data_IF_189286826951
#
_entry.id   IF_189286826951
#
_cell.length_a   1.000
_cell.length_b   1.000
_cell.length_c   1.000
_cell.angle_alpha   90.00
_cell.angle_beta   90.00
_cell.angle_gamma   90.00
#
_symmetry.space_group_name_H-M   'P 1'
#
loop_
_entity.id
_entity.type
_entity.pdbx_description
1 polymer ?
#
# COMPACT_ATOMS: atom_id res chain seq x y z
N UNK A 1 30.29 -20.15 12.28
CA UNK A 1 30.51 -20.11 10.99
C UNK A 1 29.48 -21.17 10.09
N UNK A 2 28.63 -20.50 9.60
CA UNK A 2 27.78 -21.36 8.67
C UNK A 2 27.05 -20.22 7.90
N UNK A 3 28.01 -20.34 6.94
CA UNK A 3 27.31 -19.03 6.24
C UNK A 3 25.66 -19.76 4.99
N UNK A 4 25.04 -18.37 5.49
CA UNK A 4 24.22 -18.67 4.53
C UNK A 4 24.16 -17.83 3.69
N UNK A 5 24.30 -18.65 2.59
CA UNK A 5 24.42 -18.12 1.26
C UNK A 5 22.75 -17.90 0.94
N UNK A 6 22.45 -16.08 0.78
CA UNK A 6 21.34 -16.26 0.17
C UNK A 6 21.11 -16.35 -1.72
N UNK A 7 20.38 -17.67 -2.05
CA UNK A 7 20.00 -18.02 -3.11
C UNK A 7 19.63 -17.39 -3.41
N UNK A 8 20.21 -15.88 -4.66
CA UNK A 8 19.96 -15.46 -5.39
C UNK A 8 18.63 -15.97 -6.69
N UNK A 9 17.81 -15.43 -6.80
CA UNK A 9 16.84 -15.90 -7.83
C UNK A 9 17.25 -16.69 -8.94
N UNK A 10 16.56 -17.66 -9.80
CA UNK A 10 17.29 -18.16 -10.73
C UNK A 10 17.00 -16.77 -11.89
N UNK A 11 18.63 -16.60 -13.07
CA UNK A 11 18.15 -15.98 -13.83
C UNK A 11 17.63 -16.95 -14.83
N UNK A 12 16.05 -16.85 -14.87
CA UNK A 12 15.35 -17.14 -15.78
C UNK A 12 13.93 -17.36 -15.86
N UNK A 13 13.52 -16.70 -15.33
CA UNK A 13 11.58 -16.19 -16.04
C UNK A 13 12.07 -15.19 -16.57
N UNK A 14 12.34 -15.29 -17.96
CA UNK A 14 11.97 -14.22 -18.87
C UNK A 14 10.35 -14.08 -19.42
N UNK A 15 9.54 -13.13 -18.86
CA UNK A 15 8.56 -12.86 -19.58
C UNK A 15 8.71 -13.16 -21.04
N UNK A 16 8.05 -13.70 -21.96
CA UNK A 16 8.22 -13.32 -23.48
C UNK A 16 8.33 -12.00 -23.90
N UNK A 17 10.14 -12.40 -23.99
CA UNK A 17 10.13 -10.85 -24.64
C UNK A 17 9.43 -10.66 -26.41
N UNK A 18 9.07 -10.15 -26.93
CA UNK A 18 8.23 -9.81 -27.89
C UNK A 18 8.94 -10.37 -29.09
N UNK A 19 8.22 -11.85 -29.33
CA UNK A 19 8.73 -12.11 -30.71
C UNK A 19 8.05 -11.39 -32.08
N UNK A 20 8.73 -10.83 -32.20
CA UNK A 20 8.47 -9.98 -33.58
C UNK A 20 8.27 -10.82 -34.85
N UNK A 21 7.11 -11.10 -34.50
CA UNK A 21 6.34 -12.16 -36.20
C UNK A 21 6.21 -10.41 -36.99
N UNK A 22 7.09 -10.57 -38.26
CA UNK A 22 7.16 -10.19 -39.08
C UNK A 22 5.48 -10.34 -39.82
N UNK A 23 4.38 -9.61 -40.17
CA UNK A 23 2.90 -9.55 -40.81
C UNK A 23 3.57 -10.15 -42.29
N UNK A 24 3.49 -11.10 -42.33
CA UNK A 24 2.93 -11.62 -43.61
C UNK A 24 1.45 -11.28 -44.07
N UNK A 25 0.76 -10.66 -44.64
CA UNK A 25 -0.63 -10.52 -45.10
C UNK A 25 -0.91 -12.03 -45.78
N UNK A 26 -1.72 -12.65 -45.31
CA UNK A 26 -2.54 -13.68 -46.01
C UNK A 26 -3.76 -13.78 -45.32
N UNK A 27 -4.98 -13.98 -46.17
CA UNK A 27 -6.13 -14.33 -45.38
C UNK A 27 -6.65 -15.33 -44.81
N UNK A 28 -7.58 -15.70 -43.49
CA UNK A 28 -8.37 -16.36 -43.36
C UNK A 28 -8.43 -16.46 -42.11
N UNK A 29 -9.38 -16.30 -41.29
CA UNK A 29 -10.26 -15.90 -39.82
C UNK A 29 -9.92 -17.60 -39.14
N UNK A 30 -8.44 -17.67 -39.08
CA UNK A 30 -7.69 -18.26 -37.92
C UNK A 30 -8.23 -17.69 -36.33
N UNK A 31 -8.84 -18.85 -35.16
CA UNK A 31 -9.03 -18.19 -34.21
C UNK A 31 -7.88 -17.90 -33.40
N UNK A 32 -7.36 -17.18 -33.33
CA UNK A 32 -5.88 -16.83 -32.49
C UNK A 32 -5.68 -18.17 -31.32
N UNK A 33 -4.00 -18.94 -31.85
CA UNK A 33 -4.51 -19.58 -30.31
C UNK A 33 -4.99 -19.17 -28.90
N UNK A 34 -5.29 -19.72 -27.92
CA UNK A 34 -5.31 -18.74 -26.56
C UNK A 34 -4.26 -19.22 -25.96
N UNK A 35 -3.89 -18.02 -25.38
CA UNK A 35 -2.85 -17.30 -24.89
C UNK A 35 -2.21 -18.43 -24.01
N UNK A 36 -1.19 -18.49 -23.68
CA UNK A 36 -0.44 -19.35 -22.52
C UNK A 36 0.28 -18.44 -21.78
N UNK A 37 -0.94 -19.26 -19.91
CA UNK A 37 -0.41 -17.93 -19.12
C UNK A 37 0.20 -19.12 -17.71
N UNK A 38 1.04 -20.30 -18.40
CA UNK A 38 1.55 -21.04 -17.48
C UNK A 38 2.57 -20.72 -16.70
N UNK A 39 3.33 -19.72 -17.09
CA UNK A 39 4.57 -18.98 -16.02
C UNK A 39 3.61 -18.31 -15.25
N UNK A 40 2.46 -17.79 -15.18
CA UNK A 40 1.83 -17.22 -13.41
C UNK A 40 1.39 -18.33 -12.64
N UNK A 41 1.51 -19.58 -13.42
CA UNK A 41 0.91 -20.87 -12.18
C UNK A 41 2.05 -21.59 -11.65
N UNK A 42 3.50 -21.49 -11.94
CA UNK A 42 4.66 -21.51 -11.35
C UNK A 42 4.05 -21.92 -9.54
N UNK A 43 3.78 -22.71 -9.17
CA UNK A 43 3.98 -23.12 -7.96
C UNK A 43 5.37 -22.32 -6.93
N UNK A 44 6.38 -22.22 -7.44
CA UNK A 44 7.86 -21.58 -7.05
C UNK A 44 7.55 -20.00 -6.86
N UNK A 45 6.33 -19.17 -8.05
CA UNK A 45 5.98 -17.79 -7.34
C UNK A 45 5.40 -17.51 -6.08
N UNK A 46 4.68 -18.69 -5.45
CA UNK A 46 4.20 -18.42 -4.28
C UNK A 46 4.87 -18.55 -3.10
N UNK A 47 5.14 -16.92 -2.22
CA UNK A 47 5.30 -17.39 -0.86
C UNK A 47 4.69 -17.82 -0.13
N UNK A 48 5.07 -18.33 0.83
CA UNK A 48 4.62 -18.85 2.14
C UNK A 48 5.14 -18.26 3.77
N UNK A 49 4.00 -17.98 4.32
CA UNK A 49 4.13 -17.18 5.92
C UNK A 49 4.86 -18.54 6.81
N UNK A 50 6.31 -18.41 7.41
CA UNK A 50 6.51 -20.07 8.21
C UNK A 50 5.44 -20.10 9.36
N UNK A 51 5.74 -21.11 10.11
CA UNK A 51 4.90 -21.72 10.96
C UNK A 51 5.01 -20.55 12.13
N UNK A 52 5.97 -20.01 13.04
CA UNK A 52 5.49 -19.17 13.93
C UNK A 52 5.05 -17.50 13.43
N UNK A 53 4.95 -17.55 12.56
CA UNK A 53 4.06 -16.36 11.80
C UNK A 53 2.74 -16.68 11.20
N UNK A 54 2.28 -17.78 11.15
CA UNK A 54 1.05 -18.31 11.10
C UNK A 54 0.07 -18.14 12.48
N UNK A 55 0.87 -18.99 13.39
CA UNK A 55 0.63 -19.03 14.60
C UNK A 55 0.46 -17.68 15.11
N UNK A 56 1.23 -16.90 15.23
CA UNK A 56 0.93 -15.40 15.52
C UNK A 56 -0.44 -15.29 15.20
N UNK A 57 -0.29 -14.77 13.37
CA UNK A 57 -1.32 -14.52 12.70
C UNK A 57 -3.26 -15.14 13.18
N UNK A 58 -2.58 -16.66 13.72
CA UNK A 58 -4.02 -17.02 14.67
C UNK A 58 -4.66 -16.34 15.43
N UNK A 59 -3.36 -15.54 16.51
CA UNK A 59 -4.70 -14.42 17.06
C UNK A 59 -5.24 -13.15 16.78
N UNK A 60 -5.17 -12.81 15.21
CA UNK A 60 -6.05 -11.96 14.48
C UNK A 60 -6.69 -12.44 13.65
N UNK A 61 -8.16 -12.64 14.08
CA UNK A 61 -9.01 -13.78 13.42
C UNK A 61 -9.38 -12.95 11.85
N UNK A 62 -9.36 -11.81 11.31
CA UNK A 62 -9.43 -11.25 10.20
C UNK A 62 -7.90 -11.22 9.55
N UNK A 63 -7.08 -11.67 9.71
CA UNK A 63 -5.59 -11.58 9.47
C UNK A 63 -5.39 -13.40 8.82
N UNK A 64 -5.88 -13.70 9.38
CA UNK A 64 -6.19 -15.61 9.30
C UNK A 64 -6.75 -15.90 8.27
N UNK A 65 -8.03 -15.43 8.22
CA UNK A 65 -8.72 -15.46 7.34
C UNK A 65 -8.38 -15.03 6.06
N UNK A 66 -7.91 -13.41 5.55
CA UNK A 66 -7.00 -13.48 4.43
C UNK A 66 -6.09 -13.93 3.82
N UNK A 67 -5.12 -14.60 5.00
CA UNK A 67 -4.27 -15.26 4.76
C UNK A 67 -4.55 -16.75 4.36
N UNK A 68 -5.55 -17.51 4.66
CA UNK A 68 -5.81 -18.80 4.67
C UNK A 68 -6.68 -18.48 2.91
N UNK A 69 -7.47 -17.19 2.57
CA UNK A 69 -7.73 -17.29 1.49
C UNK A 69 -6.73 -16.89 0.23
N UNK A 70 -5.56 -16.36 0.89
CA UNK A 70 -4.64 -15.88 0.01
C UNK A 70 -3.84 -17.47 -0.49
N UNK A 71 -3.59 -18.27 0.58
CA UNK A 71 -3.09 -19.66 0.39
C UNK A 71 -4.20 -20.40 -0.58
N UNK A 72 -5.40 -20.63 -0.28
CA UNK A 72 -6.08 -21.02 -1.65
C UNK A 72 -6.56 -20.43 -2.76
N UNK A 73 -6.12 -19.28 -3.04
CA UNK A 73 -5.41 -18.55 -4.14
C UNK A 73 -4.64 -19.50 -4.90
N UNK A 74 -3.12 -19.15 -4.32
CA UNK A 74 -2.42 -19.93 -4.72
C UNK A 74 -2.43 -21.66 -4.94
N UNK A 75 -3.67 -22.39 -4.48
CA UNK A 75 -3.84 -23.46 -4.66
C UNK A 75 -4.43 -24.25 -5.82
N UNK A 76 -5.34 -23.14 -5.89
CA UNK A 76 -6.26 -23.01 -7.34
C UNK A 76 -5.40 -22.61 -8.16
N UNK A 77 -4.75 -21.63 -8.81
CA UNK A 77 -4.21 -21.11 -9.84
C UNK A 77 -3.07 -22.04 -10.31
N UNK A 78 -2.43 -22.94 -8.93
CA UNK A 78 -1.50 -24.73 -9.32
C UNK A 78 -2.25 -25.72 -10.43
N UNK A 79 -3.88 -25.07 -10.17
CA UNK A 79 -5.03 -26.27 -10.88
C UNK A 79 -5.82 -25.43 -12.19
N UNK A 80 -5.34 -24.23 -11.99
CA UNK A 80 -6.07 -23.56 -13.46
C UNK A 80 -5.61 -24.03 -14.89
N UNK A 81 -6.51 -23.90 -15.98
CA UNK A 81 -6.12 -24.14 -17.38
C UNK A 81 -5.23 -22.97 -17.51
N UNK A 82 -3.83 -23.48 -18.00
CA UNK A 82 -3.29 -22.39 -18.68
C UNK A 82 -3.46 -21.19 -19.61
N UNK A 83 -4.48 -21.17 -20.37
CA UNK A 83 -5.34 -20.56 -20.94
C UNK A 83 -6.40 -19.85 -20.75
N UNK A 84 -6.97 -20.03 -19.21
CA UNK A 84 -7.98 -19.44 -18.23
C UNK A 84 -7.67 -18.31 -17.85
N UNK A 85 -7.61 -17.26 -18.65
CA UNK A 85 -7.67 -15.87 -18.34
C UNK A 85 -8.69 -15.05 -17.38
N UNK A 86 -9.82 -15.95 -17.69
CA UNK A 86 -10.97 -15.43 -16.65
C UNK A 86 -11.06 -15.73 -15.07
N UNK A 87 -10.06 -16.74 -14.80
CA UNK A 87 -10.05 -17.57 -13.30
C UNK A 87 -8.85 -17.18 -12.81
N UNK A 88 -7.88 -17.04 -13.62
CA UNK A 88 -6.42 -16.38 -13.47
C UNK A 88 -6.28 -15.28 -12.47
N UNK A 89 -7.04 -14.38 -13.59
CA UNK A 89 -6.47 -12.76 -13.27
C UNK A 89 -7.40 -12.63 -11.80
N UNK A 90 -8.44 -12.95 -11.35
CA UNK A 90 -9.30 -12.53 -10.01
C UNK A 90 -8.33 -13.48 -9.51
N UNK A 91 -8.12 -14.42 -9.17
CA UNK A 91 -7.51 -15.35 -8.31
C UNK A 91 -6.40 -14.75 -8.16
N UNK A 92 -5.24 -14.47 -8.97
CA UNK A 92 -3.77 -13.28 -8.49
C UNK A 92 -4.50 -11.76 -7.94
N UNK A 93 -5.76 -11.56 -8.33
CA UNK A 93 -6.31 -9.88 -7.95
C UNK A 93 -6.35 -10.11 -6.22
N UNK A 94 -7.06 -11.23 -5.80
CA UNK A 94 -8.02 -11.66 -4.61
C UNK A 94 -6.36 -11.96 -3.47
N UNK A 95 -5.64 -12.93 -4.20
CA UNK A 95 -4.20 -13.27 -3.51
C UNK A 95 -3.30 -12.17 -2.87
N UNK A 96 -2.85 -10.94 -3.90
CA UNK A 96 -2.40 -9.77 -3.81
C UNK A 96 -2.99 -8.74 -2.99
N UNK A 97 -4.64 -8.67 -3.10
CA UNK A 97 -5.28 -7.72 -2.16
C UNK A 97 -5.24 -8.27 -0.83
N UNK A 98 -5.04 -9.66 -0.37
CA UNK A 98 -5.10 -10.09 0.88
C UNK A 98 -3.74 -9.64 1.43
N UNK A 99 -2.83 -10.50 1.33
CA UNK A 99 -1.13 -9.95 0.97
C UNK A 99 -0.89 -8.61 1.45
N UNK A 100 -1.91 -7.78 0.43
CA UNK A 100 -1.52 -6.11 1.18
C UNK A 100 -2.01 -5.68 2.21
N UNK A 101 -3.38 -6.22 2.54
CA UNK A 101 -4.17 -5.77 3.98
C UNK A 101 -3.78 -6.71 4.80
N UNK A 102 -2.28 -7.46 4.80
CA UNK A 102 -2.20 -8.11 6.13
C UNK A 102 -1.34 -7.62 7.23
N UNK A 103 0.02 -7.91 6.44
CA UNK A 103 0.87 -6.85 6.83
C UNK A 103 2.01 -5.82 5.89
N UNK A 104 2.63 -5.16 6.24
CA UNK A 104 4.03 -5.04 5.36
C UNK A 104 4.81 -6.04 4.48
N UNK A 105 5.00 -6.84 5.42
CA UNK A 105 5.54 -7.79 5.28
C UNK A 105 5.20 -9.22 4.49
N UNK A 106 4.04 -9.20 4.19
CA UNK A 106 3.37 -9.89 3.26
C UNK A 106 3.00 -8.89 2.16
N UNK A 107 2.54 -7.84 1.97
CA UNK A 107 2.92 -6.69 1.61
C UNK A 107 4.27 -7.03 0.45
N UNK A 108 5.08 -7.02 1.06
CA UNK A 108 6.55 -7.57 0.96
C UNK A 108 6.06 -8.56 -0.32
N UNK A 109 5.65 -9.89 0.01
CA UNK A 109 5.27 -11.21 -0.99
C UNK A 109 4.84 -10.76 -2.01
N UNK A 110 3.77 -10.16 -1.96
CA UNK A 110 3.04 -9.23 -3.27
C UNK A 110 3.69 -8.67 -4.02
N UNK A 111 4.71 -7.56 -3.65
CA UNK A 111 5.50 -7.35 -4.10
C UNK A 111 6.26 -7.63 -4.63
N UNK A 112 6.93 -9.20 -4.06
CA UNK A 112 8.11 -9.84 -5.22
C UNK A 112 7.08 -11.03 -5.98
N UNK A 113 5.79 -11.42 -5.78
CA UNK A 113 5.09 -12.46 -6.32
C UNK A 113 4.90 -11.77 -7.94
N UNK A 114 4.73 -10.65 -7.54
CA UNK A 114 3.72 -9.68 -8.99
C UNK A 114 4.62 -9.67 -9.96
N UNK A 115 6.09 -9.23 -9.67
CA UNK A 115 7.54 -9.28 -11.13
C UNK A 115 7.38 -10.26 -12.20
N UNK A 116 6.31 -11.24 -11.54
CA UNK A 116 6.65 -12.70 -12.89
C UNK A 116 4.99 -11.98 -14.02
N UNK A 117 4.48 -10.90 -13.80
CA UNK A 117 3.54 -10.35 -14.52
C UNK A 117 4.56 -9.34 -15.91
N UNK A 118 5.77 -9.06 -15.20
CA UNK A 118 6.66 -8.72 -16.40
C UNK A 118 6.46 -7.32 -16.77
N UNK A 119 6.19 -6.66 -18.47
CA UNK A 119 5.34 -5.42 -18.49
C UNK A 119 4.16 -5.64 -18.97
N UNK A 120 3.24 -5.13 -18.27
CA UNK A 120 1.92 -5.15 -18.14
C UNK A 120 1.50 -4.66 -19.76
N UNK A 121 2.33 -3.45 -20.37
CA UNK A 121 1.77 -2.22 -21.41
C UNK A 121 2.16 -3.67 -22.90
N UNK A 122 2.86 -4.66 -22.33
CA UNK A 122 3.32 -5.67 -23.93
C UNK A 122 2.08 -5.93 -24.84
N UNK A 123 1.85 -5.67 -25.68
CA UNK A 123 1.03 -6.47 -26.86
C UNK A 123 0.65 -8.23 -26.19
N UNK A 124 1.39 -8.93 -25.46
CA UNK A 124 1.08 -10.21 -24.99
C UNK A 124 -0.37 -9.89 -24.25
N UNK A 125 -0.62 -9.09 -23.55
CA UNK A 125 -1.85 -8.94 -23.09
C UNK A 125 -3.05 -8.27 -23.38
N UNK A 126 -2.75 -7.79 -25.05
CA UNK A 126 -3.53 -7.06 -25.67
C UNK A 126 -4.48 -8.28 -26.73
N UNK A 127 -5.63 -8.37 -26.93
CA UNK A 127 -6.31 -9.50 -27.33
C UNK A 127 -6.00 -8.93 -29.22
N UNK A 128 -6.43 -8.96 -30.20
CA UNK A 128 -6.24 -8.37 -31.65
C UNK A 128 -7.41 -6.69 -31.20
N UNK A 129 -8.16 -7.70 -31.17
CA UNK A 129 -9.25 -5.76 -30.71
C UNK A 129 -8.87 -5.16 -29.76
N UNK A 130 -7.05 -4.82 -29.34
CA UNK A 130 -6.33 -3.76 -28.58
C UNK A 130 -7.07 -3.84 -26.81
N UNK A 131 -8.52 -4.73 -26.79
CA UNK A 131 -8.90 -5.22 -25.38
C UNK A 131 -7.66 -5.41 -24.61
N UNK A 132 -7.46 -5.22 -23.53
CA UNK A 132 -6.80 -5.71 -22.50
C UNK A 132 -7.15 -6.90 -21.71
N UNK A 133 -6.34 -8.04 -21.82
CA UNK A 133 -7.07 -9.11 -20.67
C UNK A 133 -6.93 -9.77 -19.35
N UNK A 134 -5.34 -8.83 -18.83
CA UNK A 134 -5.66 -7.96 -17.45
C UNK A 134 -6.76 -7.01 -16.85
N UNK A 135 -7.69 -7.40 -15.80
CA UNK A 135 -8.48 -6.58 -15.10
C UNK A 135 -8.23 -5.13 -15.32
N UNK A 136 -8.75 -4.32 -15.34
CA UNK A 136 -8.05 -2.64 -15.01
C UNK A 136 -7.72 -2.77 -13.37
N UNK A 137 -8.34 -3.19 -12.30
CA UNK A 137 -7.81 -3.36 -11.10
C UNK A 137 -7.06 -4.13 -10.98
N UNK A 138 -6.35 -4.98 -11.05
CA UNK A 138 -5.00 -5.58 -11.28
C UNK A 138 -4.01 -4.99 -11.72
N UNK A 139 -3.88 -4.35 -13.02
CA UNK A 139 -3.19 -3.01 -13.86
C UNK A 139 -2.78 -2.39 -12.79
N UNK A 140 -3.57 -1.73 -12.04
CA UNK A 140 -3.43 -0.54 -10.96
C UNK A 140 -2.45 -1.31 -9.65
N UNK A 141 -3.01 -2.44 -9.52
CA UNK A 141 -2.19 -2.81 -8.40
C UNK A 141 -1.35 -3.05 -8.58
N UNK A 142 -1.09 -3.47 -9.88
CA UNK A 142 0.62 -4.34 -10.05
C UNK A 142 1.48 -3.38 -10.26
N UNK A 143 0.80 -1.60 -10.70
CA UNK A 143 2.08 -0.57 -10.61
C UNK A 143 2.77 -0.51 -9.44
N UNK A 144 1.51 -0.42 -8.64
CA UNK A 144 2.24 0.15 -6.93
C UNK A 144 3.33 -1.43 -6.60
N UNK A 145 2.66 -2.43 -6.67
CA UNK A 145 3.33 -3.37 -6.09
C UNK A 145 4.64 -3.81 -6.89
N UNK A 146 4.82 -3.66 -8.26
CA UNK A 146 5.58 -3.79 -8.74
C UNK A 146 7.12 -2.25 -8.43
N UNK A 147 6.49 -1.18 -8.25
CA UNK A 147 7.16 -0.19 -7.64
C UNK A 147 7.68 -0.73 -6.52
N UNK A 148 6.86 -1.14 -5.36
CA UNK A 148 7.81 -1.61 -3.96
C UNK A 148 8.22 -2.65 -4.30
N UNK A 149 8.55 -3.62 -5.36
CA UNK A 149 9.61 -4.90 -5.76
C UNK A 149 10.75 -4.51 -6.38
N UNK A 150 10.28 -3.53 -6.99
CA UNK A 150 11.97 -2.99 -7.87
C UNK A 150 12.20 -1.89 -6.80
N UNK A 151 11.89 -1.35 -6.04
CA UNK A 151 12.22 -0.04 -5.47
C UNK A 151 12.49 1.16 -6.22
N UNK A 152 11.44 1.09 -7.39
CA UNK A 152 11.81 2.07 -8.82
C UNK A 152 10.11 2.65 -8.62
N UNK A 153 9.88 3.67 -7.85
CA UNK A 153 8.90 4.95 -7.79
C UNK A 153 8.58 5.63 -9.04
N UNK A 154 9.89 5.67 -9.73
CA UNK A 154 10.07 6.40 -11.01
C UNK A 154 9.34 5.67 -12.32
N UNK A 155 9.45 4.39 -12.39
CA UNK A 155 8.80 3.91 -13.74
C UNK A 155 7.71 3.38 -12.88
N UNK A 156 6.76 3.85 -11.80
CA UNK A 156 5.44 3.71 -11.23
C UNK A 156 4.98 5.01 -11.85
N UNK A 157 5.43 6.28 -12.12
CA UNK A 157 4.99 7.12 -12.21
C UNK A 157 4.88 7.11 -13.83
N UNK A 158 5.73 6.95 -14.36
CA UNK A 158 5.36 6.39 -16.12
C UNK A 158 4.35 5.79 -16.00
N UNK A 159 3.99 4.05 -15.75
CA UNK A 159 2.92 3.38 -16.14
C UNK A 159 1.50 3.95 -15.54
N UNK A 160 1.67 4.58 -14.27
CA UNK A 160 0.46 6.02 -14.12
C UNK A 160 0.15 6.29 -15.31
N UNK A 161 0.89 6.94 -15.71
CA UNK A 161 0.81 7.83 -17.23
C UNK A 161 0.35 7.27 -18.02
N UNK A 162 0.83 5.90 -18.48
CA UNK A 162 0.72 5.09 -19.58
C UNK A 162 -1.38 4.55 -19.40
N UNK A 163 -1.34 4.37 -18.07
CA UNK A 163 -3.02 3.75 -18.06
C UNK A 163 -3.89 5.41 -17.69
N UNK A 164 -3.17 6.16 -17.45
CA UNK A 164 -4.05 7.44 -17.89
C UNK A 164 -4.58 7.85 -19.07
N UNK A 165 -3.88 8.02 -19.94
CA UNK A 165 -3.62 8.04 -20.87
C UNK A 165 -4.93 6.63 -22.20
N UNK A 166 -4.55 5.82 -21.23
CA UNK A 166 -5.85 4.82 -22.12
C UNK A 166 -6.85 5.10 -21.65
N UNK A 167 -7.12 5.86 -19.98
CA UNK A 167 -8.43 5.55 -19.54
C UNK A 167 -8.72 7.59 -20.16
N UNK A 168 -8.22 8.34 -20.72
CA UNK A 168 -8.39 9.70 -21.41
C UNK A 168 -9.22 9.26 -22.82
N UNK A 169 -8.23 8.26 -23.48
CA UNK A 169 -8.88 7.93 -24.72
C UNK A 169 -10.14 6.81 -24.98
N UNK A 170 -10.28 6.16 -23.50
CA UNK A 170 -12.06 5.49 -23.10
C UNK A 170 -12.70 6.36 -22.89
N UNK A 171 -12.67 7.39 -21.93
CA UNK A 171 -13.35 8.44 -21.97
C UNK A 171 -13.91 9.38 -23.50
N UNK A 172 -13.28 9.18 -24.12
CA UNK A 172 -13.38 10.00 -25.25
C UNK A 172 -14.31 9.24 -26.28
N UNK A 173 -13.88 7.91 -26.22
CA UNK A 173 -14.88 6.96 -26.69
C UNK A 173 -15.94 6.73 -26.76
N UNK A 174 -16.06 7.05 -25.19
CA UNK A 174 -17.67 6.37 -24.61
C UNK A 174 -18.00 7.93 -24.13
N UNK A 175 -17.95 8.63 -24.74
CA UNK A 175 -18.57 10.19 -24.82
C UNK A 175 -20.30 9.88 -24.78
N UNK A 176 -20.82 8.63 -25.69
CA UNK A 176 -22.13 9.08 -25.58
C UNK A 176 -22.68 8.13 -24.90
N UNK A 177 -21.83 6.92 -24.09
CA UNK A 177 -22.60 6.35 -23.25
C UNK A 177 -22.41 6.73 -21.94
N UNK A 178 -23.21 7.61 -20.78
CA UNK A 178 -23.37 8.26 -19.55
C UNK A 178 -22.70 7.58 -18.61
N UNK A 179 -22.74 6.07 -18.24
CA UNK A 179 -22.07 4.97 -17.66
C UNK A 179 -20.57 4.46 -17.40
N UNK A 180 -19.97 4.34 -18.88
CA UNK A 180 -18.97 3.97 -19.44
C UNK A 180 -18.15 5.25 -19.42
N UNK A 181 -18.48 6.43 -19.60
CA UNK A 181 -17.98 7.81 -19.95
C UNK A 181 -17.67 8.00 -18.01
N UNK A 182 -18.59 7.87 -17.54
CA UNK A 182 -18.44 8.14 -15.80
C UNK A 182 -17.61 7.37 -15.51
N UNK A 183 -17.49 5.97 -15.68
CA UNK A 183 -16.35 4.91 -15.30
C UNK A 183 -14.98 5.31 -15.47
N UNK A 184 -14.77 5.74 -16.59
CA UNK A 184 -13.34 5.61 -17.38
C UNK A 184 -12.74 7.49 -16.65
N UNK A 185 -13.48 8.40 -16.53
CA UNK A 185 -13.46 9.30 -15.93
C UNK A 185 -13.03 9.44 -14.36
N UNK A 186 -14.17 8.18 -13.51
CA UNK A 186 -13.67 8.15 -12.15
C UNK A 186 -12.04 6.98 -11.93
N UNK A 187 -12.40 6.45 -12.94
CA UNK A 187 -10.67 5.42 -12.84
C UNK A 187 -9.34 6.61 -13.12
N UNK A 188 -9.15 7.62 -14.34
CA UNK A 188 -8.91 9.10 -14.76
C UNK A 188 -8.61 9.57 -12.98
N UNK A 189 -9.35 9.84 -12.45
CA UNK A 189 -8.87 10.62 -10.87
C UNK A 189 -8.55 9.87 -10.10
N UNK A 190 -9.39 8.69 -9.77
CA UNK A 190 -8.48 7.34 -8.79
C UNK A 190 -6.53 7.52 -9.68
N UNK A 191 -6.01 7.51 -10.77
CA UNK A 191 -5.27 7.30 -11.09
C UNK A 191 -4.24 8.43 -10.73
N UNK A 192 -4.94 9.96 -10.95
CA UNK A 192 -4.98 10.99 -10.48
C UNK A 192 -4.00 11.05 -9.08
N UNK A 193 -4.40 10.70 -8.16
CA UNK A 193 -4.05 10.45 -6.44
C UNK A 193 -2.95 9.72 -6.54
N UNK A 194 -3.17 8.79 -7.12
CA UNK A 194 -1.87 7.70 -6.82
C UNK A 194 -0.62 8.45 -7.81
N UNK A 195 -0.85 9.00 -8.69
CA UNK A 195 0.03 9.56 -9.51
C UNK A 195 0.90 10.95 -8.43
N UNK A 196 -0.06 11.63 -7.53
CA UNK A 196 0.10 12.25 -6.39
C UNK A 196 1.15 11.48 -4.96
N UNK A 197 0.60 10.08 -4.92
CA UNK A 197 0.78 9.39 -3.78
C UNK A 197 3.11 9.32 -4.80
N UNK A 198 2.62 8.44 -5.85
CA UNK A 198 4.10 8.57 -6.61
C UNK A 198 5.17 9.21 -6.17
N UNK A 199 4.40 10.78 -6.88
CA UNK A 199 5.14 12.43 -6.56
C UNK A 199 5.84 11.96 -5.33
N UNK A 200 5.63 12.05 -4.10
CA UNK A 200 5.37 11.98 -3.14
C UNK A 200 6.55 11.17 -2.40
N UNK A 201 5.96 9.97 -2.78
CA UNK A 201 7.54 9.04 -2.52
C UNK A 201 8.64 9.09 -3.22
N UNK A 202 8.65 9.43 -4.82
CA UNK A 202 10.33 9.97 -5.05
C UNK A 202 10.58 11.41 -4.94
N UNK A 203 9.87 11.77 -3.52
CA UNK A 203 10.63 13.40 -2.79
C UNK A 203 10.05 14.63 -3.65
N UNK A 204 9.21 14.34 -4.21
CA UNK A 204 9.00 15.66 -5.39
C UNK A 204 7.68 15.80 -4.82
N UNK A 205 7.76 16.93 -3.61
CA UNK A 205 6.87 17.56 -3.12
C UNK A 205 6.16 18.42 -3.81
N UNK A 206 6.63 19.20 -4.61
CA UNK A 206 6.46 20.88 -5.01
C UNK A 206 5.61 20.12 -6.29
N UNK A 207 5.72 18.96 -7.17
CA UNK A 207 5.12 17.96 -8.43
C UNK A 207 3.72 17.64 -7.81
N UNK A 208 3.80 17.06 -6.60
CA UNK A 208 2.80 16.59 -5.98
C UNK A 208 1.87 17.80 -5.57
N UNK A 209 2.07 18.96 -5.23
CA UNK A 209 1.27 19.74 -4.94
C UNK A 209 0.56 20.08 -5.55
N UNK A 210 1.10 20.51 -6.67
CA UNK A 210 0.68 21.21 -7.97
C UNK A 210 0.09 20.56 -9.03
N UNK A 211 -0.42 18.88 -8.86
CA UNK A 211 -0.72 18.20 -9.74
C UNK A 211 -2.07 17.90 -9.00
N UNK A 212 -1.88 17.73 -7.96
CA UNK A 212 -2.80 17.73 -6.60
C UNK A 212 -4.30 19.02 -7.10
N UNK A 213 -3.51 20.17 -7.14
CA UNK A 213 -4.26 21.87 -7.78
C UNK A 213 -4.88 21.27 -8.44
N UNK A 214 -3.99 20.56 -9.79
CA UNK A 214 -4.75 20.80 -11.18
C UNK A 214 -6.26 20.27 -10.84
N UNK A 215 -5.74 18.95 -9.88
CA UNK A 215 -6.94 17.34 -9.82
C UNK A 215 -8.40 18.46 -9.74
N UNK A 216 -7.95 19.17 -8.40
CA UNK A 216 -8.94 19.89 -7.87
C UNK A 216 -9.96 20.70 -8.73
N UNK A 217 -9.20 21.62 -10.33
CA UNK A 217 -10.06 22.45 -10.99
C UNK A 217 -10.32 21.14 -11.37
N UNK A 218 -10.57 20.29 -12.17
CA UNK A 218 -11.00 19.35 -12.76
C UNK A 218 -12.07 18.96 -12.01
N UNK A 219 -12.23 18.78 -10.57
CA UNK A 219 -13.27 17.93 -10.10
C UNK A 219 -14.72 18.85 -9.77
N UNK A 220 -14.95 19.95 -10.10
CA UNK A 220 -16.10 20.99 -9.76
C UNK A 220 -16.90 20.40 -10.49
N UNK A 221 -16.59 19.36 -11.68
CA UNK A 221 -17.77 18.70 -12.75
C UNK A 221 -18.12 17.54 -12.42
N UNK A 222 -17.46 16.49 -11.06
CA UNK A 222 -17.67 15.29 -10.73
C UNK A 222 -18.13 15.04 -9.39
N UNK A 223 -19.31 14.71 -9.22
CA UNK A 223 -19.59 14.11 -7.99
C UNK A 223 -18.67 12.94 -7.73
N UNK A 224 -17.47 13.25 -6.87
CA UNK A 224 -16.36 12.50 -6.84
C UNK A 224 -16.43 11.78 -5.14
N UNK A 225 -16.79 10.57 -5.35
CA UNK A 225 -17.85 9.91 -4.11
C UNK A 225 -16.64 9.92 -2.54
N UNK A 226 -17.46 9.29 -1.67
CA UNK A 226 -16.54 9.92 -0.29
C UNK A 226 -15.16 9.14 -0.10
N UNK A 227 -15.00 8.29 -0.61
CA UNK A 227 -13.44 7.78 -0.39
C UNK A 227 -12.45 8.14 -1.41
N UNK A 228 -12.55 8.93 -2.49
CA UNK A 228 -12.21 9.75 -3.40
C UNK A 228 -11.37 10.92 -2.12
N UNK A 229 -12.09 11.98 -1.33
CA UNK A 229 -11.96 12.74 -0.46
C UNK A 229 -10.96 12.70 0.37
N UNK A 230 -11.30 11.41 1.08
CA UNK A 230 -10.05 10.92 2.46
C UNK A 230 -8.94 10.66 1.95
N UNK A 231 -8.70 10.38 0.82
CA UNK A 231 -7.26 9.92 -0.24
C UNK A 231 -6.76 11.06 -0.13
N UNK A 232 -7.70 11.98 -0.73
CA UNK A 232 -6.94 13.66 -1.24
C UNK A 232 -6.24 14.04 -0.01
N UNK A 233 -7.30 13.94 1.59
CA UNK A 233 -7.20 14.73 3.09
C UNK A 233 -5.63 13.36 3.09
N UNK A 234 -5.41 12.77 2.61
CA UNK A 234 -4.47 11.78 3.55
C UNK A 234 -2.95 12.60 2.45
N UNK A 235 -3.25 12.57 1.21
CA UNK A 235 -2.03 13.25 0.64
C UNK A 235 -1.43 14.26 0.86
N UNK A 236 -2.41 15.34 1.15
CA UNK A 236 -2.71 16.67 1.43
C UNK A 236 -2.08 16.80 3.32
N UNK A 237 -2.08 15.87 4.09
CA UNK A 237 -1.39 15.37 5.09
C UNK A 237 -0.09 15.03 4.72
N UNK A 238 0.08 14.37 4.00
CA UNK A 238 1.39 13.92 3.74
C UNK A 238 2.78 15.31 3.08
N UNK A 239 2.12 15.93 2.40
CA UNK A 239 3.06 17.17 1.80
C UNK A 239 2.51 18.28 3.47
N UNK A 240 2.44 18.02 4.27
CA UNK A 240 1.96 18.97 5.61
C UNK A 240 1.14 20.50 5.37
N UNK A 241 0.14 19.97 4.28
CA UNK A 241 -0.92 20.78 3.57
C UNK A 241 -2.05 20.68 4.94
N UNK A 242 -2.07 20.76 5.94
CA UNK A 242 -2.77 20.45 6.84
C UNK A 242 -4.32 21.70 6.83
N UNK A 243 -4.33 22.27 6.80
CA UNK A 243 -5.36 23.36 6.48
C UNK A 243 -6.36 22.80 5.25
N UNK A 244 -5.63 22.35 3.94
CA UNK A 244 -6.50 22.13 2.73
C UNK A 244 -6.51 20.15 3.13
N UNK A 245 -5.87 19.43 4.16
CA UNK A 245 -6.66 18.10 4.20
C UNK A 245 -7.70 18.46 5.13
N UNK A 246 -7.55 19.44 5.88
CA UNK A 246 -9.02 19.45 6.59
C UNK A 246 -10.04 19.82 5.61
N UNK A 247 -10.11 20.54 5.02
CA UNK A 247 -11.14 20.92 3.85
C UNK A 247 -11.56 19.86 3.05
N UNK A 248 -10.44 19.51 2.64
CA UNK A 248 -10.91 18.03 1.81
C UNK A 248 -11.93 16.77 2.92
N UNK A 249 -11.49 16.54 4.08
CA UNK A 249 -12.19 15.73 4.96
C UNK A 249 -13.33 16.45 5.19
N UNK A 250 -13.49 18.04 5.48
CA UNK A 250 -15.15 17.96 5.92
C UNK A 250 -16.23 18.23 4.54
N UNK A 251 -15.53 18.55 3.80
CA UNK A 251 -16.42 18.23 2.07
C UNK A 251 -16.35 16.85 1.58
N UNK A 252 -16.08 15.82 2.86
CA UNK A 252 -16.88 14.51 2.57
C UNK A 252 -18.32 14.08 3.05
N UNK A 253 -19.15 15.11 3.13
CA UNK A 253 -20.47 14.71 3.99
C UNK A 253 -20.52 14.01 5.54
N UNK A 254 -18.91 14.03 5.76
CA UNK A 254 -19.04 13.84 7.34
C UNK A 254 -19.76 14.81 8.07
N UNK A 255 -20.82 14.16 8.83
CA UNK A 255 -21.16 14.92 9.87
C UNK A 255 -20.13 16.03 10.57
N UNK A 256 -20.08 17.16 10.45
CA UNK A 256 -19.21 17.38 12.01
C UNK A 256 -19.54 16.26 13.09
N UNK A 257 -18.64 15.52 13.15
CA UNK A 257 -18.22 15.11 13.88
C UNK A 257 -16.76 14.91 14.67
N UNK A 258 -17.27 15.23 15.84
CA UNK A 258 -16.41 16.23 17.06
C UNK A 258 -15.07 15.50 16.67
N UNK A 259 -14.96 14.41 16.66
CA UNK A 259 -13.43 13.38 16.81
C UNK A 259 -12.32 13.74 15.56
N UNK A 260 -13.22 13.35 14.31
CA UNK A 260 -12.04 13.63 13.08
C UNK A 260 -11.56 15.15 12.76
N UNK A 261 -12.23 15.92 12.95
CA UNK A 261 -11.84 17.69 13.34
C UNK A 261 -10.90 17.42 14.22
N UNK A 262 -10.95 16.82 15.58
CA UNK A 262 -9.98 16.71 16.57
C UNK A 262 -8.88 16.24 16.38
N UNK A 263 -8.85 14.97 15.61
CA UNK A 263 -7.98 13.80 14.98
C UNK A 263 -6.87 14.81 14.02
N UNK A 264 -7.75 15.31 12.98
CA UNK A 264 -6.63 16.09 12.41
C UNK A 264 -6.14 16.87 12.94
N UNK A 265 -6.74 18.34 13.38
CA UNK A 265 -5.65 19.13 14.82
C UNK A 265 -5.39 18.82 15.58
N UNK A 266 -5.44 17.32 16.86
CA UNK A 266 -4.24 16.88 17.13
C UNK A 266 -3.03 16.28 16.62
N UNK A 267 -3.10 16.05 15.00
CA UNK A 267 -1.93 15.63 14.08
C UNK A 267 -1.64 16.99 13.66
N UNK A 268 -2.07 18.33 13.55
CA UNK A 268 -1.88 19.40 13.19
C UNK A 268 -0.93 20.01 14.37
N UNK A 269 -1.24 20.24 15.79
CA UNK A 269 -0.51 20.48 16.33
C UNK A 269 0.93 19.60 17.14
N UNK A 270 0.97 18.36 16.63
CA UNK A 270 2.00 17.47 16.83
C UNK A 270 2.98 18.00 15.57
N UNK A 271 2.18 18.20 14.02
CA UNK A 271 3.15 18.90 13.02
C UNK A 271 4.01 20.41 13.37
N UNK A 272 3.54 20.95 14.30
CA UNK A 272 3.61 22.36 14.74
C UNK A 272 4.31 22.65 15.70
N UNK A 273 5.28 21.55 16.47
CA UNK A 273 5.70 21.11 17.74
C UNK A 273 4.83 21.69 19.29
N UNK A 274 3.30 22.14 18.33
CA UNK A 274 2.39 22.36 20.04
C UNK A 274 2.36 21.18 20.78
N UNK A 275 3.13 20.94 21.41
CA UNK A 275 2.86 18.95 22.21
C UNK A 275 2.00 19.58 23.41
N UNK A 276 1.96 20.44 23.85
CA UNK A 276 1.28 20.93 24.90
C UNK A 276 -0.59 20.84 24.13
N UNK A 277 -0.84 21.50 23.43
CA UNK A 277 -2.30 21.68 22.96
C UNK A 277 -2.34 19.92 22.28
N UNK A 278 -1.41 19.37 21.79
CA UNK A 278 -1.97 17.73 21.10
C UNK A 278 -2.09 17.59 22.53
N UNK A 279 -1.83 16.98 23.22
CA UNK A 279 -1.49 16.53 24.61
C UNK A 279 -3.50 16.53 24.87
N UNK A 280 -3.71 17.48 25.45
CA UNK A 280 -4.35 18.05 25.88
C UNK A 280 -5.77 17.46 24.83
N UNK A 281 -5.77 17.58 23.61
CA UNK A 281 -6.21 17.61 22.81
C UNK A 281 -6.81 15.96 22.36
N UNK A 282 -5.83 15.11 22.66
CA UNK A 282 -5.39 13.75 22.39
C UNK A 282 -6.39 12.84 23.72
N UNK A 283 -6.03 13.36 25.01
CA UNK A 283 -6.57 13.54 26.00
C UNK A 283 -8.24 13.18 26.22
N UNK A 284 -8.61 14.28 25.65
CA UNK A 284 -9.85 14.60 25.47
C UNK A 284 -10.70 12.94 24.58
N UNK A 285 -10.24 13.19 23.60
CA UNK A 285 -10.03 11.70 22.59
C UNK A 285 -10.09 10.30 23.40
N UNK A 286 -9.14 10.80 23.78
CA UNK A 286 -8.99 8.94 24.82
C UNK A 286 -10.00 8.67 25.69
N UNK A 287 -10.58 9.82 26.18
CA UNK A 287 -11.64 9.95 27.98
C UNK A 287 -13.10 9.54 26.67
N UNK A 288 -13.39 10.22 25.73
CA UNK A 288 -14.11 9.95 24.81
C UNK A 288 -14.63 8.36 24.25
N UNK A 289 -13.55 7.57 24.29
CA UNK A 289 -13.78 6.29 23.76
C UNK A 289 -13.33 5.50 24.91
N UNK A 290 -14.37 4.26 24.98
CA UNK A 290 -13.88 3.45 26.33
C UNK A 290 -13.27 2.19 25.40
N UNK A 291 -13.27 2.02 24.52
CA UNK A 291 -12.24 0.51 23.87
C UNK A 291 -12.27 1.04 22.46
N UNK A 292 -11.02 0.32 21.92
CA UNK A 292 -11.33 0.35 20.19
C UNK A 292 -9.87 0.97 19.94
N UNK A 293 -10.05 0.58 18.30
CA UNK A 293 -8.56 0.69 17.38
C UNK A 293 -8.23 2.35 17.46
N UNK A 294 -9.76 3.46 17.24
CA UNK A 294 -9.74 4.70 17.58
C UNK A 294 -8.68 4.95 18.63
N UNK A 295 -9.03 4.65 20.11
CA UNK A 295 -8.71 4.73 21.16
C UNK A 295 -7.06 4.69 21.21
N UNK A 296 -6.67 3.35 21.07
CA UNK A 296 -5.45 2.88 20.63
C UNK A 296 -4.36 3.61 20.19
N UNK A 297 -4.87 4.39 19.02
CA UNK A 297 -4.51 5.21 18.35
C UNK A 297 -4.39 6.99 18.57
N UNK A 298 -5.21 7.27 19.64
CA UNK A 298 -5.48 8.50 20.09
C UNK A 298 -4.49 8.25 21.36
N UNK A 299 -4.05 7.54 22.08
CA UNK A 299 -3.31 7.03 23.57
C UNK A 299 -2.03 6.95 22.94
N UNK A 300 -1.56 6.35 21.72
CA UNK A 300 -0.37 6.62 20.98
C UNK A 300 0.25 7.78 21.17
N UNK A 301 -0.87 8.71 20.18
CA UNK A 301 -0.52 9.83 19.77
C UNK A 301 -0.36 11.24 20.94
N UNK A 302 -1.26 10.74 21.98
CA UNK A 302 -1.03 11.13 23.46
C UNK A 302 0.32 10.82 23.89
N UNK A 303 0.52 10.15 23.75
CA UNK A 303 2.01 8.90 24.99
C UNK A 303 2.94 9.72 23.62
N UNK A 304 3.33 9.82 22.62
CA UNK A 304 4.32 10.48 21.71
C UNK A 304 4.29 12.48 22.01
N UNK A 305 3.05 12.88 22.30
CA UNK A 305 2.72 14.54 22.76
C UNK A 305 3.68 14.78 24.25
N UNK A 306 3.30 13.50 25.01
CA UNK A 306 4.03 13.66 26.59
C UNK A 306 5.21 13.05 26.03
N UNK A 307 5.92 12.29 25.72
CA UNK A 307 7.21 11.98 25.87
C UNK A 307 7.84 13.32 25.17
N UNK A 308 7.74 14.14 24.11
CA UNK A 308 8.40 15.52 23.77
C UNK A 308 8.59 16.40 24.39
N UNK A 309 7.10 16.56 25.36
CA UNK A 309 7.28 17.18 26.40
C UNK A 309 7.77 16.84 28.05
N UNK A 310 8.65 15.70 27.82
CA UNK A 310 9.16 15.13 28.62
C UNK A 310 8.47 14.68 29.73
N UNK A 311 7.36 14.66 30.38
CA UNK A 311 6.49 14.18 31.13
C UNK A 311 5.67 12.97 31.49
N UNK A 312 7.12 11.72 31.20
CA UNK A 312 6.96 10.58 31.43
C UNK A 312 6.03 9.86 32.61
N UNK A 313 6.28 10.38 33.59
CA UNK A 313 5.21 10.17 35.01
C UNK A 313 3.34 10.15 34.43
N UNK A 314 3.16 11.08 33.49
CA UNK A 314 1.45 11.04 33.07
C UNK A 314 1.40 9.95 31.99
N UNK A 315 2.43 9.70 31.32
CA UNK A 315 2.65 8.58 30.47
C UNK A 315 2.06 7.07 31.16
N UNK A 316 3.15 7.52 32.33
CA UNK A 316 2.84 5.69 33.03
C UNK A 316 1.81 6.31 34.18
N UNK A 317 1.27 7.61 34.53
CA UNK A 317 0.25 7.55 35.50
C UNK A 317 -1.28 7.32 34.47
N UNK A 318 -1.03 7.66 33.39
CA UNK A 318 -2.56 7.04 32.12
C UNK A 318 -2.16 5.56 32.68
N UNK A 319 -2.66 4.71 33.21
CA UNK A 319 -3.09 3.78 33.78
C UNK A 319 -3.73 2.33 33.11
N UNK A 320 -3.81 2.92 31.73
CA UNK A 320 -4.82 2.72 30.98
C UNK A 320 -3.41 2.35 29.19
N UNK A 321 -2.35 2.71 29.31
CA UNK A 321 -1.29 2.45 28.28
C UNK A 321 -0.93 1.15 28.25
N UNK A 322 -1.23 0.35 29.43
CA UNK A 322 -1.54 -1.13 29.62
C UNK A 322 -1.62 -1.52 27.95
N UNK A 323 -1.33 -1.84 27.06
CA UNK A 323 -2.06 -2.38 25.89
C UNK A 323 -2.56 -4.23 26.28
N UNK A 324 -3.48 -4.42 26.68
CA UNK A 324 -3.66 -5.94 27.36
C UNK A 324 -4.64 -6.28 26.39
N UNK A 325 -5.38 -5.53 25.23
CA UNK A 325 -6.00 -6.10 24.39
C UNK A 325 -5.67 -6.96 23.28
N UNK A 326 -6.27 -7.97 23.12
CA UNK A 326 -5.82 -8.71 21.48
C UNK A 326 -6.02 -7.46 20.19
N UNK A 327 -6.41 -6.78 20.37
CA UNK A 327 -6.53 -5.71 19.43
C UNK A 327 -5.86 -4.42 19.18
N UNK A 328 -4.97 -4.18 20.40
CA UNK A 328 -3.63 -3.76 20.48
C UNK A 328 -2.80 -4.27 19.63
N UNK A 329 -2.42 -5.96 20.40
CA UNK A 329 -1.99 -6.49 19.28
C UNK A 329 -2.00 -6.54 17.40
N UNK A 330 -3.23 -7.22 17.04
CA UNK A 330 -3.81 -6.53 16.16
C UNK A 330 -3.22 -5.45 15.14
N UNK A 331 -3.44 -4.22 16.14
CA UNK A 331 -2.96 -2.53 15.71
C UNK A 331 -1.27 -3.30 15.43
N UNK A 332 -0.69 -3.67 16.31
CA UNK A 332 0.40 -3.28 16.17
C UNK A 332 1.38 -4.36 15.08
N UNK A 333 0.60 -5.63 14.61
CA UNK A 333 1.07 -6.32 13.86
C UNK A 333 0.54 -5.63 12.39
N UNK A 334 -0.42 -5.01 12.05
CA UNK A 334 -0.78 -4.49 10.82
C UNK A 334 0.30 -3.10 10.61
N UNK A 335 0.49 -2.35 11.89
CA UNK A 335 1.02 -1.06 11.31
C UNK A 335 2.70 -1.15 12.04
N UNK A 336 3.61 -0.99 11.33
CA UNK A 336 4.92 -1.01 11.74
C UNK A 336 5.30 -0.21 12.30
N UNK A 337 5.13 1.55 11.68
CA UNK A 337 5.57 2.37 12.82
C UNK A 337 4.23 2.46 14.00
N UNK A 338 3.51 1.99 14.54
CA UNK A 338 2.46 1.98 15.64
C UNK A 338 3.58 1.24 16.45
N UNK A 339 3.49 -0.24 15.81
CA UNK A 339 4.26 -1.15 16.54
C UNK A 339 5.43 -0.30 17.52
N UNK A 340 6.49 0.20 16.42
CA UNK A 340 7.50 0.74 16.46
C UNK A 340 7.27 2.05 17.83
N UNK A 341 6.74 2.43 17.79
CA UNK A 341 5.94 3.32 18.88
C UNK A 341 5.70 3.45 20.20
N UNK A 342 4.81 1.77 19.77
CA UNK A 342 4.68 1.12 20.98
C UNK A 342 5.67 0.59 21.92
N UNK A 343 6.29 -0.24 21.82
CA UNK A 343 7.61 -0.88 21.81
C UNK A 343 9.09 0.24 22.36
N UNK A 344 8.80 0.91 21.66
CA UNK A 344 9.34 2.39 22.06
C UNK A 344 9.45 3.04 23.68
N UNK A 345 7.27 3.09 23.53
CA UNK A 345 7.25 3.86 24.87
C UNK A 345 6.95 2.49 25.63
N UNK A 346 6.79 1.29 25.25
CA UNK A 346 7.00 0.26 26.55
C UNK A 346 8.26 0.04 27.37
N UNK A 347 9.83 -0.14 26.46
CA UNK A 347 10.74 0.00 26.92
C UNK A 347 11.39 1.56 27.51
N UNK A 348 10.65 2.70 27.02
CA UNK A 348 11.22 3.73 27.81
C UNK A 348 10.09 4.23 28.71
N UNK A 349 9.40 3.27 29.44
CA UNK A 349 8.02 3.07 30.51
C UNK A 349 8.45 2.31 31.55
N UNK A 350 9.64 1.48 31.17
CA UNK A 350 10.24 0.03 32.24
C UNK A 350 9.39 -0.75 32.34
N UNK A 351 8.12 -1.07 31.06
CA UNK A 351 7.19 -2.07 31.01
C UNK A 351 7.87 -3.92 30.62
N UNK A 352 8.35 -4.33 31.50
CA UNK A 352 9.28 -5.95 30.95
C UNK A 352 8.22 -6.36 29.95
N UNK A 353 8.57 -6.44 29.03
CA UNK A 353 7.73 -7.05 27.82
C UNK A 353 8.94 -7.40 26.71
N UNK A 354 9.76 -8.81 27.20
CA UNK A 354 11.17 -9.33 26.67
C UNK A 354 10.82 -9.85 25.35
N UNK A 355 9.73 -10.55 24.93
CA UNK A 355 9.43 -11.06 23.84
C UNK A 355 9.28 -10.36 22.43
N UNK A 356 8.88 -8.85 22.49
CA UNK A 356 8.51 -8.29 21.72
C UNK A 356 10.00 -7.12 21.50
N UNK A 357 10.52 -6.81 22.55
CA UNK A 357 11.68 -6.26 22.92
C UNK A 357 12.94 -6.83 21.95
N UNK A 358 12.81 -8.40 21.94
CA UNK A 358 14.20 -9.05 20.96
C UNK A 358 13.37 -9.45 19.49
N UNK A 359 12.34 -9.07 18.80
CA UNK A 359 12.01 -9.19 17.78
C UNK A 359 12.16 -7.70 16.90
N UNK A 360 11.57 -7.16 17.99
CA UNK A 360 12.45 -5.13 17.67
C UNK A 360 14.36 -4.84 17.20
N UNK A 361 14.69 -5.59 18.03
CA UNK A 361 15.99 -5.57 18.16
C UNK A 361 16.33 -6.00 16.97
N UNK A 362 16.22 -7.55 17.07
CA UNK A 362 16.39 -8.19 15.36
C UNK A 362 16.16 -7.10 14.09
N UNK A 363 14.94 -6.99 14.18
CA UNK A 363 14.29 -5.86 13.15
C UNK A 363 15.11 -4.67 12.68
N UNK A 364 15.19 -4.05 13.82
CA UNK A 364 15.89 -2.48 13.89
C UNK A 364 17.67 -3.11 13.29
N UNK A 365 18.30 -4.40 13.83
CA UNK A 365 19.10 -4.31 13.70
C UNK A 365 19.65 -4.82 11.97
N UNK A 366 18.73 -5.69 11.31
CA UNK A 366 18.06 -6.30 9.79
C UNK A 366 18.50 -4.73 9.20
N UNK A 367 17.35 -3.29 9.73
CA UNK A 367 17.68 -2.00 9.23
C UNK A 367 18.64 -1.28 9.18
N UNK A 368 19.29 -1.35 10.36
CA UNK A 368 20.91 -0.92 10.55
C UNK A 368 21.77 -1.39 10.20
N UNK A 369 21.56 -2.64 9.49
CA UNK A 369 22.68 -3.47 8.39
C UNK A 369 21.88 -3.07 6.86
N UNK A 370 20.85 -3.09 6.84
CA UNK A 370 20.29 -2.19 5.39
C UNK A 370 20.94 -0.75 4.66
N UNK A 371 20.77 0.10 5.98
CA UNK A 371 21.31 1.22 6.28
C UNK A 371 22.67 1.41 5.78
N UNK A 372 23.68 0.96 6.33
CA UNK A 372 24.95 0.69 6.44
C UNK A 372 25.34 0.00 5.23
N UNK A 373 24.59 -0.81 4.60
CA UNK A 373 25.01 -1.36 3.72
C UNK A 373 24.64 -0.13 2.01
N UNK A 374 23.26 0.76 2.59
CA UNK A 374 23.29 1.14 1.62
C UNK A 374 23.74 3.10 1.98
N UNK A 375 24.02 3.04 2.84
CA UNK A 375 25.85 4.45 2.58
C UNK A 375 27.13 4.04 2.00
N UNK A 376 27.13 2.66 2.47
CA UNK A 376 28.56 2.05 1.90
C UNK A 376 28.65 2.06 0.18
N UNK A 377 27.44 1.68 -0.64
CA UNK A 377 26.94 1.88 -1.78
C UNK A 377 27.07 3.30 -2.36
N UNK A 378 26.11 4.45 -1.43
CA UNK A 378 26.64 5.44 -1.94
C UNK A 378 27.74 6.13 -1.54
N UNK A 379 28.76 5.78 -0.83
CA UNK A 379 30.04 6.10 -0.70
C UNK A 379 30.80 5.74 -1.95
N UNK A 380 30.73 4.65 -2.21
CA UNK A 380 31.31 3.78 -3.32
C UNK A 380 31.05 3.91 -4.63
N UNK A 381 29.58 4.60 -5.06
CA UNK A 381 29.33 5.01 -5.92
C UNK A 381 29.66 6.74 -5.97
N UNK A 382 29.74 7.86 -5.19
CA UNK A 382 30.68 9.00 -5.24
C UNK A 382 31.86 9.17 -5.30
N UNK A 383 32.78 7.77 -5.07
CA UNK A 383 34.25 7.88 -5.48
C UNK A 383 34.14 7.13 -6.73
N UNK A 384 33.33 6.46 -7.47
CA UNK A 384 33.16 6.10 -8.85
C UNK A 384 33.04 7.40 -10.09
#
# INVERSE_FOLDING_TARGET
MTVNTFATAPERVSSPASATSAHTISGLSAAEPPRDYAYLLDPLIFRHLSNVERNQLSLVPLSSHLHTLATHCSTALASTAVTDAHNIFPLWTIRLICFSLISAQTTAFAAQEIKVFGDLTSNFYRNPSFIHAVPWDLRVLAIRLQALGFNDWRRCLEHFYMLAKEARSEAIKQRHSPGEFKLWRDRLLDLGLRVAAALIEISDLDGAERHLKSLMEEKDEVDSGIGFRLREAVLYMQLGQLDTARKCYLANGASEGEDVDTVIEGLRLLATDDFEGAAVLWKKLVDSESEGERRTIYLINMAVALLYLRRMPEVQATSNFRMQSTMDRQLAYSYKSLSFNIVTLQTLLDFEYEPLSLDIRQQLQVLNDEMAGVLKKREQAAHA
#
